data_IF_970047398832
#
_entry.id   IF_970047398832
#
_cell.length_a   1.000
_cell.length_b   1.000
_cell.length_c   1.000
_cell.angle_alpha   90.00
_cell.angle_beta   90.00
_cell.angle_gamma   90.00
#
_symmetry.space_group_name_H-M   'P 1'
#
loop_
_entity.id
_entity.type
_entity.pdbx_description
1 polymer ?
#
# COMPACT_ATOMS: atom_id res chain seq x y z
N UNK A 1 5.78 26.75 53.16
CA UNK A 1 5.01 25.83 52.56
C UNK A 1 4.51 26.05 51.11
N UNK A 2 3.72 27.13 50.99
CA UNK A 2 3.19 27.13 49.99
C UNK A 2 4.10 27.57 48.73
N UNK A 3 5.44 28.27 48.92
CA UNK A 3 6.51 27.90 47.42
C UNK A 3 6.62 26.75 47.10
N UNK A 4 7.01 25.57 47.45
CA UNK A 4 7.28 24.39 47.39
C UNK A 4 6.31 23.17 46.48
N UNK A 5 5.27 23.86 46.87
CA UNK A 5 3.24 23.43 45.91
C UNK A 5 3.33 23.51 44.97
N UNK A 6 3.31 25.78 44.66
CA UNK A 6 3.54 25.78 43.59
C UNK A 6 4.77 25.07 42.36
N UNK A 7 5.90 24.83 42.89
CA UNK A 7 7.07 24.12 41.96
C UNK A 7 6.33 22.97 41.45
N UNK A 8 6.27 21.99 42.39
CA UNK A 8 5.71 20.95 42.40
C UNK A 8 4.54 20.96 41.27
N UNK A 9 3.25 21.78 41.21
CA UNK A 9 1.91 22.56 40.17
C UNK A 9 2.87 22.71 38.89
N UNK A 10 3.98 23.49 38.55
CA UNK A 10 4.11 23.90 37.41
C UNK A 10 4.98 22.78 36.97
N UNK A 11 5.44 21.65 37.31
CA UNK A 11 6.81 20.17 37.06
C UNK A 11 5.54 19.52 36.59
N UNK A 12 4.34 19.37 37.74
CA UNK A 12 3.32 18.56 36.93
C UNK A 12 2.75 18.89 35.49
N UNK A 13 2.30 19.90 35.47
CA UNK A 13 1.43 20.88 34.14
C UNK A 13 2.41 20.58 32.84
N UNK A 14 4.24 20.94 33.12
CA UNK A 14 4.95 20.99 32.15
C UNK A 14 5.15 19.24 31.53
N UNK A 15 5.23 18.03 32.36
CA UNK A 15 4.99 17.26 32.06
C UNK A 15 3.28 16.46 31.05
N UNK A 16 2.48 17.10 30.99
CA UNK A 16 1.57 16.72 30.48
C UNK A 16 1.34 17.30 29.14
N UNK A 17 2.07 18.37 28.98
CA UNK A 17 2.78 19.07 27.44
C UNK A 17 3.26 18.14 26.33
N UNK A 18 3.88 17.14 26.69
CA UNK A 18 4.42 16.31 25.79
C UNK A 18 3.79 15.06 24.99
N UNK A 19 2.54 14.94 25.18
CA UNK A 19 2.10 14.15 24.59
C UNK A 19 1.92 14.63 23.11
N UNK A 20 2.77 14.55 22.27
CA UNK A 20 2.90 14.70 21.10
C UNK A 20 1.99 14.25 19.85
N UNK A 21 1.07 14.49 19.45
CA UNK A 21 -0.45 14.04 18.48
C UNK A 21 1.09 12.89 17.35
N UNK A 22 1.11 11.79 17.80
CA UNK A 22 1.64 10.99 16.79
C UNK A 22 0.91 11.52 15.41
N UNK A 23 0.85 12.12 14.53
CA UNK A 23 0.57 12.25 13.54
C UNK A 23 0.33 11.02 12.71
N UNK A 24 -0.99 10.47 12.25
CA UNK A 24 -0.75 8.98 11.53
C UNK A 24 0.19 9.76 9.92
N UNK A 25 0.91 8.83 9.70
CA UNK A 25 1.52 8.64 8.35
C UNK A 25 0.10 8.57 7.42
N UNK A 26 -0.14 9.30 6.07
CA UNK A 26 -1.13 8.76 5.31
C UNK A 26 -0.52 8.66 3.96
N UNK A 27 -0.70 6.97 3.65
CA UNK A 27 -0.06 6.74 2.32
C UNK A 27 -1.21 6.80 1.47
N UNK A 28 -0.35 6.85 0.18
CA UNK A 28 -1.43 6.73 -1.24
C UNK A 28 -1.66 5.77 -2.20
N UNK A 29 -2.50 4.98 -1.71
CA UNK A 29 -2.44 3.36 -2.59
C UNK A 29 -3.51 3.76 -3.58
N UNK A 30 -3.18 3.79 -5.05
CA UNK A 30 -3.72 3.68 -6.28
C UNK A 30 -3.66 2.37 -7.28
N UNK A 31 -5.00 2.22 -7.23
CA UNK A 31 -5.26 1.10 -8.34
C UNK A 31 -6.28 1.60 -9.50
N UNK A 32 -6.52 0.68 -10.54
CA UNK A 32 -7.49 0.80 -11.83
C UNK A 32 -9.14 0.05 -11.81
N UNK A 33 -8.80 -0.53 -10.64
CA UNK A 33 -10.51 -1.00 -10.63
C UNK A 33 -11.47 -0.36 -10.08
N UNK A 34 -13.32 -0.25 -10.03
CA UNK A 34 -14.23 -0.05 -9.41
C UNK A 34 -13.93 0.30 -7.89
N UNK A 35 -14.19 1.47 -7.23
CA UNK A 35 -14.49 1.22 -5.72
C UNK A 35 -15.32 1.83 -5.53
N UNK A 36 -16.81 1.28 -6.52
CA UNK A 36 -18.33 1.17 -6.21
C UNK A 36 -18.47 0.05 -6.27
N UNK A 37 -19.88 -0.30 -5.51
CA UNK A 37 -20.21 -1.58 -5.48
C UNK A 37 -20.90 -2.22 -6.58
N UNK A 38 -21.35 -3.28 -7.06
CA UNK A 38 -21.78 -3.80 -8.18
C UNK A 38 -23.17 -3.75 -8.01
N UNK A 39 -23.67 -3.88 -8.59
CA UNK A 39 -25.58 -3.85 -8.50
C UNK A 39 -26.13 -5.25 -7.43
N UNK A 40 -24.92 -6.85 -7.49
CA UNK A 40 -25.53 -7.01 -6.12
C UNK A 40 -25.37 -6.67 -5.01
N UNK A 41 -24.44 -5.81 -4.52
CA UNK A 41 -23.34 -5.09 -3.58
C UNK A 41 -22.21 -5.11 -3.46
N UNK A 42 -21.65 -6.49 -3.80
CA UNK A 42 -20.16 -6.65 -4.07
C UNK A 42 -19.14 -5.65 -4.66
N UNK A 43 -18.20 -5.88 -3.68
CA UNK A 43 -17.11 -4.91 -4.82
C UNK A 43 -16.00 -5.44 -5.60
N UNK A 44 -15.13 -4.88 -6.89
CA UNK A 44 -14.20 -5.74 -7.24
C UNK A 44 -13.49 -6.24 -6.33
N UNK A 45 -13.45 -7.63 -6.48
CA UNK A 45 -12.34 -8.51 -5.63
C UNK A 45 -10.74 -7.57 -5.45
N UNK A 46 -10.46 -7.27 -6.35
CA UNK A 46 -9.45 -6.33 -6.42
C UNK A 46 -8.98 -5.21 -5.49
N UNK A 47 -9.72 -4.49 -5.89
CA UNK A 47 -9.99 -3.63 -4.66
C UNK A 47 -10.82 -3.93 -3.25
N UNK A 48 -11.32 -4.95 -3.33
CA UNK A 48 -11.54 -5.31 -2.26
C UNK A 48 -10.13 -6.11 -0.87
N UNK A 49 -9.25 -6.53 -1.87
CA UNK A 49 -7.99 -7.14 -1.55
C UNK A 49 -6.73 -5.33 -1.03
N UNK A 50 -7.35 -4.39 -1.53
CA UNK A 50 -6.41 -3.07 -1.39
C UNK A 50 -7.10 -2.71 0.12
N UNK A 51 -8.50 -2.84 0.17
CA UNK A 51 -9.32 -1.81 1.26
C UNK A 51 -9.22 -2.90 2.11
N UNK A 52 -8.87 -4.31 2.77
CA UNK A 52 -8.45 -5.14 3.53
C UNK A 52 -7.21 -4.66 4.20
N UNK A 53 -6.37 -4.57 3.07
CA UNK A 53 -4.94 -3.87 3.56
C UNK A 53 -4.79 -3.11 4.53
N UNK A 54 -5.64 -1.61 3.42
CA UNK A 54 -5.87 -0.48 4.44
C UNK A 54 -7.00 -0.74 5.74
N UNK A 55 -7.71 -1.10 5.78
CA UNK A 55 -8.81 -1.73 7.84
C UNK A 55 -7.48 -2.21 8.29
N UNK A 56 -6.77 -3.25 7.66
CA UNK A 56 -5.84 -4.03 8.78
C UNK A 56 -5.02 -3.06 9.04
N UNK A 57 -4.30 -2.44 8.29
CA UNK A 57 -3.23 -1.30 8.89
C UNK A 57 -3.97 -0.34 9.88
N UNK A 58 -4.75 0.17 9.36
CA UNK A 58 -5.88 0.97 10.26
C UNK A 58 -6.61 0.33 11.53
N UNK A 59 -6.62 -0.98 12.12
CA UNK A 59 -6.85 -1.30 12.82
C UNK A 59 -5.98 -2.03 13.66
N UNK A 60 -4.45 -2.17 13.04
CA UNK A 60 -3.69 -2.56 13.98
C UNK A 60 -3.25 -1.15 14.86
N UNK A 61 -3.08 0.35 14.50
CA UNK A 61 -3.15 1.78 14.82
C UNK A 61 -1.76 1.65 15.20
N UNK A 62 -1.28 1.48 13.92
CA UNK A 62 0.70 1.74 14.03
C UNK A 62 0.70 3.48 13.68
N UNK A 63 0.18 4.15 13.52
CA UNK A 63 0.63 5.65 13.23
C UNK A 63 0.52 5.89 11.53
N UNK A 64 0.03 4.79 11.05
CA UNK A 64 0.04 4.60 10.11
C UNK A 64 -1.93 4.26 8.73
N UNK A 65 -2.35 5.21 8.20
CA UNK A 65 -3.30 5.54 7.49
C UNK A 65 -2.96 5.11 6.02
N UNK A 66 -4.60 4.55 5.06
CA UNK A 66 -3.93 4.05 3.94
C UNK A 66 -4.92 4.61 3.27
N UNK A 67 -4.97 5.30 2.25
CA UNK A 67 -5.48 6.52 1.48
C UNK A 67 -5.70 5.81 -0.11
N UNK A 68 -7.18 4.89 -0.22
CA UNK A 68 -7.01 4.72 -1.51
C UNK A 68 -7.29 5.55 -2.69
N UNK A 69 -7.47 5.06 -3.92
CA UNK A 69 -7.48 6.28 -4.94
C UNK A 69 -7.76 5.24 -6.37
N UNK A 70 -8.83 4.35 -5.65
CA UNK A 70 -10.01 3.59 -6.92
C UNK A 70 -9.74 3.83 -8.56
N UNK A 71 -10.33 3.61 -9.76
CA UNK A 71 -11.07 4.10 -11.12
C UNK A 71 -10.15 4.58 -11.80
N UNK A 72 -8.48 4.25 -11.13
CA UNK A 72 -7.68 5.24 -12.05
C UNK A 72 -7.55 6.91 -11.45
N UNK A 73 -8.26 7.32 -10.37
CA UNK A 73 -8.39 8.63 -9.93
C UNK A 73 -6.98 9.43 -10.01
N UNK A 74 -5.89 8.68 -9.15
CA UNK A 74 -4.84 9.35 -9.14
C UNK A 74 -3.92 9.32 -10.23
N UNK A 75 -3.73 7.81 -11.05
CA UNK A 75 -2.80 7.34 -12.02
C UNK A 75 -3.31 6.58 -12.97
N UNK A 76 -3.00 6.71 -14.00
CA UNK A 76 -3.99 5.77 -15.23
C UNK A 76 -2.82 4.09 -15.08
N UNK A 77 -3.40 2.99 -15.31
CA UNK A 77 -2.85 1.89 -15.25
C UNK A 77 -1.16 2.08 -15.64
N UNK A 78 -0.72 2.24 -16.84
CA UNK A 78 0.86 2.32 -17.40
C UNK A 78 1.36 3.20 -16.96
N UNK A 79 0.99 4.12 -16.02
CA UNK A 79 1.58 5.02 -15.15
C UNK A 79 1.84 5.37 -13.94
N UNK A 80 1.70 4.05 -13.77
CA UNK A 80 1.76 3.96 -11.76
C UNK A 80 3.54 3.42 -11.30
N UNK A 81 4.10 2.47 -12.23
CA UNK A 81 5.29 2.71 -12.15
C UNK A 81 6.08 3.91 -11.98
N UNK A 82 6.20 4.56 -12.54
CA UNK A 82 7.20 5.88 -12.05
C UNK A 82 6.76 6.76 -10.88
N UNK A 83 5.62 6.88 -10.99
CA UNK A 83 5.20 7.66 -9.36
C UNK A 83 5.45 7.03 -8.08
N UNK A 84 5.55 5.78 -8.06
CA UNK A 84 5.87 4.39 -7.05
C UNK A 84 7.24 4.90 -6.83
N UNK A 85 8.22 4.57 -7.95
CA UNK A 85 9.91 4.49 -7.85
C UNK A 85 10.45 6.11 -7.56
N UNK A 86 9.61 6.78 -7.88
CA UNK A 86 9.92 8.33 -7.31
C UNK A 86 9.10 8.89 -6.00
N UNK A 87 8.80 8.20 -5.36
CA UNK A 87 8.53 8.40 -4.05
C UNK A 87 6.94 9.36 -3.98
N UNK A 88 6.39 9.11 -5.08
CA UNK A 88 5.29 10.36 -5.06
C UNK A 88 4.17 9.62 -5.02
N UNK A 89 4.04 7.92 -5.43
CA UNK A 89 3.03 7.38 -4.77
C UNK A 89 3.32 5.80 -3.92
N UNK A 90 2.93 5.61 -2.64
CA UNK A 90 3.31 4.74 -1.64
C UNK A 90 3.16 3.27 -2.07
N UNK A 91 1.96 2.96 -2.35
CA UNK A 91 1.52 1.89 -2.91
C UNK A 91 0.89 1.82 -4.37
N UNK A 92 0.89 0.60 -4.94
CA UNK A 92 0.15 0.56 -6.32
C UNK A 92 -0.26 -0.96 -6.47
N UNK A 93 -1.42 -0.73 -6.96
CA UNK A 93 -1.73 -2.04 -7.41
C UNK A 93 -2.89 -2.31 -8.57
N UNK A 94 -1.63 -2.98 -9.58
CA UNK A 94 -1.69 -2.81 -11.02
C UNK A 94 -1.25 -4.71 -11.68
N UNK A 95 -1.51 -4.84 -12.90
CA UNK A 95 -0.85 -6.05 -13.38
C UNK A 95 0.52 -5.69 -13.65
N UNK A 96 1.50 -6.44 -13.08
CA UNK A 96 2.56 -6.15 -13.15
C UNK A 96 3.20 -5.77 -14.89
N UNK A 97 2.94 -6.53 -15.79
CA UNK A 97 3.02 -6.27 -16.97
C UNK A 97 2.95 -5.05 -17.64
N UNK A 98 2.13 -4.03 -16.89
CA UNK A 98 1.86 -2.46 -17.44
C UNK A 98 3.27 -1.81 -17.06
N UNK A 99 3.98 -2.18 -16.36
CA UNK A 99 5.48 -1.89 -16.49
C UNK A 99 6.93 -2.33 -17.23
N UNK A 100 6.09 -3.24 -17.78
CA UNK A 100 7.19 -3.90 -18.91
C UNK A 100 7.71 -2.83 -20.00
N UNK A 101 7.41 -1.93 -20.38
CA UNK A 101 8.53 -0.90 -20.60
C UNK A 101 9.56 -0.28 -19.99
N UNK A 102 9.67 -0.73 -18.72
CA UNK A 102 10.61 0.27 -18.01
C UNK A 102 11.52 -1.88 -17.86
N UNK A 103 10.68 -2.53 -17.78
CA UNK A 103 11.54 -4.19 -17.00
C UNK A 103 10.71 -4.66 -17.66
N UNK A 104 11.81 -5.73 -18.83
CA UNK A 104 10.67 -6.81 -20.15
C UNK A 104 10.31 -7.83 -19.70
N UNK A 105 11.19 -8.41 -18.34
CA UNK A 105 10.58 -9.71 -17.51
C UNK A 105 9.14 -9.42 -17.10
N UNK A 106 8.73 -8.19 -16.61
CA UNK A 106 7.32 -8.23 -16.14
C UNK A 106 6.23 -8.56 -17.24
N UNK A 107 6.86 -9.11 -18.38
CA UNK A 107 5.67 -9.45 -19.63
C UNK A 107 5.14 -11.23 -18.76
N UNK A 108 6.28 -11.52 -18.89
CA UNK A 108 6.29 -13.54 -18.46
C UNK A 108 5.21 -13.10 -17.00
N UNK A 109 4.65 -12.26 -15.79
CA UNK A 109 3.89 -12.51 -15.23
C UNK A 109 2.34 -12.54 -16.31
N UNK A 110 2.14 -12.30 -17.28
CA UNK A 110 0.49 -12.47 -18.24
C UNK A 110 1.01 -13.28 -19.33
N UNK A 111 2.09 -13.75 -19.46
CA UNK A 111 2.65 -15.01 -20.83
C UNK A 111 1.73 -15.86 -20.71
N UNK A 112 0.70 -16.05 -21.34
CA UNK A 112 -0.38 -17.25 -22.11
C UNK A 112 0.56 -18.90 -21.51
N UNK A 113 -0.50 -20.13 -20.75
CA UNK A 113 0.31 -20.98 -20.54
C UNK A 113 1.57 -21.47 -19.56
N UNK A 114 1.93 -19.94 -19.17
CA UNK A 114 2.96 -19.78 -17.74
C UNK A 114 2.31 -20.84 -16.43
N UNK A 115 0.79 -20.03 -16.41
CA UNK A 115 0.17 -21.10 -14.79
C UNK A 115 -0.98 -21.79 -15.72
N UNK A 116 -0.85 -23.00 -15.16
CA UNK A 116 -1.75 -24.26 -15.77
C UNK A 116 -3.35 -24.47 -14.95
N UNK A 117 -2.84 -23.69 -13.85
CA UNK A 117 -4.07 -24.07 -12.57
C UNK A 117 -3.46 -23.62 -11.60
N UNK A 118 -4.67 -23.08 -10.61
CA UNK A 118 -4.58 -22.51 -8.93
C UNK A 118 -3.19 -23.04 -8.62
N UNK A 119 -3.04 -24.43 -8.49
CA UNK A 119 -2.12 -25.24 -7.63
C UNK A 119 -0.21 -24.49 -8.18
N UNK A 120 -0.61 -24.60 -9.35
CA UNK A 120 0.54 -23.98 -10.23
C UNK A 120 0.83 -22.82 -10.25
N UNK A 121 -0.10 -21.65 -9.90
CA UNK A 121 0.16 -20.14 -9.33
C UNK A 121 0.31 -20.35 -8.85
N UNK A 122 0.22 -21.06 -7.29
CA UNK A 122 0.26 -21.13 -5.76
C UNK A 122 2.09 -21.56 -5.42
N UNK A 123 2.88 -22.41 -6.41
CA UNK A 123 4.07 -22.51 -6.52
C UNK A 123 4.67 -21.34 -7.71
N UNK A 124 4.07 -21.39 -8.48
CA UNK A 124 4.77 -20.17 -9.48
C UNK A 124 5.34 -18.77 -8.25
N UNK A 125 4.01 -18.32 -7.70
CA UNK A 125 4.31 -17.29 -7.03
C UNK A 125 5.67 -17.54 -5.76
N UNK A 126 5.78 -18.62 -5.74
CA UNK A 126 7.06 -18.74 -4.74
C UNK A 126 8.39 -19.05 -5.55
N UNK A 127 8.28 -19.49 -6.91
CA UNK A 127 9.28 -20.03 -7.65
C UNK A 127 10.54 -18.63 -7.73
N UNK A 128 11.51 -19.12 -8.54
CA UNK A 128 12.65 -18.06 -9.11
C UNK A 128 12.30 -17.27 -9.82
N UNK A 129 11.60 -17.64 -10.73
CA UNK A 129 10.75 -16.24 -11.72
C UNK A 129 10.14 -15.19 -10.58
N UNK A 130 9.47 -15.35 -9.88
CA UNK A 130 9.34 -14.37 -8.94
C UNK A 130 10.08 -13.78 -8.02
N UNK A 131 10.95 -14.86 -7.45
CA UNK A 131 12.18 -14.19 -6.74
C UNK A 131 13.44 -12.95 -7.32
N UNK A 132 13.13 -13.43 -8.47
CA UNK A 132 13.74 -12.29 -9.20
C UNK A 132 13.02 -11.00 -10.07
N UNK A 133 11.70 -10.99 -10.37
CA UNK A 133 11.40 -10.47 -10.23
C UNK A 133 10.74 -9.16 -9.27
N UNK A 134 10.73 -10.30 -7.85
CA UNK A 134 10.79 -9.36 -6.49
C UNK A 134 12.10 -8.48 -6.22
N UNK A 135 12.84 -9.15 -6.91
CA UNK A 135 14.36 -8.36 -6.51
C UNK A 135 14.49 -7.39 -7.53
N UNK A 136 14.35 -7.81 -8.68
CA UNK A 136 14.05 -6.31 -9.72
C UNK A 136 13.06 -5.27 -9.48
N UNK A 137 11.98 -5.16 -8.73
CA UNK A 137 11.14 -4.42 -7.88
C UNK A 137 12.39 -3.45 -6.79
N UNK A 138 12.76 -4.62 -5.82
CA UNK A 138 13.48 -3.77 -5.30
C UNK A 138 14.33 -3.12 -5.25
N UNK A 139 15.55 -3.41 -6.94
CA UNK A 139 16.37 -2.65 -7.39
C UNK A 139 16.13 -1.37 -7.61
N UNK A 140 14.49 -1.41 -8.22
CA UNK A 140 14.61 -0.10 -8.85
C UNK A 140 13.80 0.77 -7.53
N UNK A 141 13.52 1.12 -6.04
CA UNK A 141 13.45 1.82 -5.44
C UNK A 141 12.88 1.39 -4.61
#
# INVERSE_FOLDING_TARGET
MLKKISLYLTSFVLAFTLIGSAYAVTLKASHQWPGTPRADGSFDPRHEMVQIIADEVKKANVGIDIRIYPAKSLYKPKEQWKPMTTGQLDISAFPLAYASKFHPEFDATLMPGTVKNHEHALRFNKGPMMTEIKKIINDAG
#
